data_IF_313851372914
#
_entry.id   IF_313851372914
#
_cell.length_a   1.000
_cell.length_b   1.000
_cell.length_c   1.000
_cell.angle_alpha   90.00
_cell.angle_beta   90.00
_cell.angle_gamma   90.00
#
_symmetry.space_group_name_H-M   'P 1'
#
loop_
_entity.id
_entity.type
_entity.pdbx_description
1 polymer ?
#
# COMPACT_ATOMS: atom_id res chain seq x y z
N UNK A 1 8.77 -9.03 -16.56
CA UNK A 1 7.70 -7.99 -16.00
C UNK A 1 7.95 -6.70 -15.69
N UNK A 2 7.02 -5.40 -15.57
CA UNK A 2 7.84 -4.16 -15.38
C UNK A 2 7.51 -3.65 -14.29
N UNK A 3 8.05 -3.03 -13.38
CA UNK A 3 7.70 -2.90 -12.09
C UNK A 3 8.48 -1.31 -12.16
N UNK A 4 7.77 -0.43 -10.52
CA UNK A 4 8.17 0.94 -10.48
C UNK A 4 8.90 0.84 -8.99
N UNK A 5 9.50 1.70 -8.74
CA UNK A 5 10.31 2.03 -7.11
C UNK A 5 9.36 2.54 -6.08
N UNK A 6 8.58 2.27 -5.64
CA UNK A 6 7.45 2.86 -4.50
C UNK A 6 8.14 3.09 -3.33
N UNK A 7 8.44 4.53 -2.95
CA UNK A 7 9.12 4.94 -1.43
C UNK A 7 8.52 5.86 -0.64
N UNK A 8 8.07 5.42 0.36
CA UNK A 8 7.67 6.80 1.64
C UNK A 8 8.33 7.62 1.49
N UNK A 9 7.95 8.79 2.41
CA UNK A 9 8.18 9.93 1.98
C UNK A 9 9.64 10.17 3.06
N UNK A 10 9.23 9.55 4.01
CA UNK A 10 10.33 9.01 5.53
C UNK A 10 11.52 7.52 5.20
N UNK A 11 11.62 7.42 4.02
CA UNK A 11 12.68 6.28 3.53
C UNK A 11 13.95 6.80 3.31
N UNK A 12 14.56 5.76 3.82
CA UNK A 12 15.90 6.59 3.04
C UNK A 12 16.22 6.83 1.59
N UNK A 13 15.51 6.08 0.96
CA UNK A 13 15.53 6.50 -0.68
C UNK A 13 15.02 7.88 -0.67
N UNK A 14 13.66 8.30 -0.34
CA UNK A 14 13.45 9.35 -0.33
C UNK A 14 13.85 10.75 0.75
N UNK A 15 14.34 10.40 1.25
CA UNK A 15 16.01 11.51 2.03
C UNK A 15 16.94 11.94 1.71
N UNK A 16 17.79 10.44 0.85
CA UNK A 16 18.72 10.73 -0.05
C UNK A 16 18.34 11.59 -0.91
N UNK A 17 17.39 11.22 -1.80
CA UNK A 17 16.91 11.97 -2.86
C UNK A 17 16.73 13.10 -3.24
N UNK A 18 15.83 13.89 -1.81
CA UNK A 18 15.28 15.22 -2.04
C UNK A 18 16.06 15.71 -0.60
N UNK A 19 16.74 15.65 0.32
CA UNK A 19 17.23 16.35 1.56
C UNK A 19 18.29 15.98 1.76
N UNK A 20 19.27 15.30 0.62
CA UNK A 20 20.98 15.27 0.70
C UNK A 20 21.58 14.18 1.66
N UNK A 21 20.72 13.63 2.44
CA UNK A 21 21.33 12.72 3.18
C UNK A 21 20.22 12.30 4.43
N UNK A 22 20.62 11.06 4.97
CA UNK A 22 19.57 10.89 6.54
C UNK A 22 20.57 11.12 7.71
N UNK A 23 20.20 12.22 8.81
CA UNK A 23 20.93 12.75 10.13
C UNK A 23 21.09 11.29 10.52
N UNK A 24 22.38 11.18 11.23
CA UNK A 24 23.09 10.10 11.25
C UNK A 24 22.10 9.59 12.71
N UNK A 25 21.72 10.45 13.64
CA UNK A 25 20.52 9.99 15.05
C UNK A 25 19.01 9.63 14.29
N UNK A 26 18.82 9.84 12.82
CA UNK A 26 17.52 9.75 12.31
C UNK A 26 17.27 8.07 12.06
N UNK A 27 16.68 7.42 11.92
CA UNK A 27 16.05 6.01 11.74
C UNK A 27 15.04 6.70 10.57
N UNK A 28 14.77 5.99 9.36
CA UNK A 28 14.31 5.61 8.53
C UNK A 28 12.62 4.98 9.01
N UNK A 29 11.52 5.71 8.94
CA UNK A 29 10.21 5.19 9.14
C UNK A 29 9.58 4.49 7.96
N UNK A 30 10.09 5.15 6.39
CA UNK A 30 9.61 4.49 5.32
C UNK A 30 10.59 3.65 4.62
N UNK A 31 9.64 2.37 4.02
CA UNK A 31 10.23 1.42 3.54
C UNK A 31 10.46 2.29 1.85
N UNK A 32 10.83 1.00 1.04
CA UNK A 32 10.99 0.80 0.01
C UNK A 32 10.91 0.00 -0.78
N UNK A 33 10.36 -0.32 -1.39
CA UNK A 33 9.26 -1.38 -2.41
C UNK A 33 9.19 -1.51 -3.91
N UNK A 34 9.48 -2.58 -4.43
CA UNK A 34 9.06 -2.17 -6.41
C UNK A 34 7.31 -2.78 -6.56
N UNK A 35 6.81 -2.10 -7.26
CA UNK A 35 5.80 -2.40 -7.36
C UNK A 35 5.03 -2.66 -8.96
N UNK A 36 4.49 -3.77 -9.33
CA UNK A 36 4.11 -3.66 -10.63
C UNK A 36 3.89 -3.15 -11.14
N UNK A 37 3.93 -2.55 -12.52
CA UNK A 37 3.91 -1.77 -13.47
C UNK A 37 1.96 -1.70 -13.99
N UNK A 38 1.74 -0.66 -13.39
CA UNK A 38 -0.43 -0.74 -13.15
C UNK A 38 -0.45 0.00 -15.13
N UNK A 39 0.29 0.28 -15.53
CA UNK A 39 -0.25 1.58 -16.82
C UNK A 39 -0.54 2.79 -16.73
N UNK A 40 -1.03 3.39 -17.42
CA UNK A 40 -1.44 4.69 -17.57
C UNK A 40 -2.63 5.20 -16.58
N UNK A 41 -2.97 6.24 -15.85
CA UNK A 41 -3.08 6.90 -14.71
C UNK A 41 -4.42 6.68 -14.93
N UNK A 42 -5.32 6.88 -16.05
CA UNK A 42 -6.64 7.24 -16.27
C UNK A 42 -7.17 6.13 -15.86
N UNK A 43 -6.72 4.83 -16.50
CA UNK A 43 -7.00 3.43 -15.66
C UNK A 43 -7.52 3.44 -14.58
N UNK A 44 -6.81 3.46 -13.91
CA UNK A 44 -6.49 3.30 -12.39
C UNK A 44 -7.75 4.44 -11.79
N UNK A 45 -7.34 5.55 -12.31
CA UNK A 45 -8.67 6.84 -11.64
C UNK A 45 -9.98 6.25 -11.96
N UNK A 46 -10.35 6.10 -13.17
CA UNK A 46 -11.77 5.58 -13.65
C UNK A 46 -11.98 4.10 -12.89
N UNK A 47 -11.13 3.56 -12.30
CA UNK A 47 -11.32 1.95 -11.04
C UNK A 47 -11.70 2.65 -10.27
N UNK A 48 -11.01 3.17 -9.59
CA UNK A 48 -11.11 3.92 -8.24
C UNK A 48 -12.47 4.44 -7.95
N UNK A 49 -12.91 5.33 -9.16
CA UNK A 49 -14.11 6.31 -9.53
C UNK A 49 -15.41 5.70 -9.27
N UNK A 50 -15.40 3.99 -10.17
CA UNK A 50 -16.13 3.29 -9.89
C UNK A 50 -16.67 2.56 -8.77
N UNK A 51 -15.53 1.85 -8.06
CA UNK A 51 -15.90 1.50 -7.03
C UNK A 51 -16.80 2.29 -5.90
N UNK A 52 -16.08 4.04 -6.03
CA UNK A 52 -16.93 5.15 -5.32
C UNK A 52 -18.33 5.31 -5.44
N UNK A 53 -18.57 5.31 -7.08
CA UNK A 53 -19.89 5.25 -7.37
C UNK A 53 -20.96 3.94 -7.31
N UNK A 54 -20.43 2.94 -6.85
CA UNK A 54 -21.18 1.51 -6.66
C UNK A 54 -21.15 1.60 -5.00
N UNK A 55 -20.30 2.33 -4.21
CA UNK A 55 -20.64 2.47 -3.14
C UNK A 55 -21.70 3.18 -2.69
N UNK A 56 -21.62 4.21 -3.42
CA UNK A 56 -22.86 5.82 -2.85
C UNK A 56 -24.24 4.75 -3.52
N UNK A 57 -23.83 3.81 -4.30
CA UNK A 57 -25.36 3.43 -4.89
C UNK A 57 -26.01 2.28 -3.93
N UNK A 58 -24.74 1.53 -2.90
CA UNK A 58 -25.39 0.97 -2.14
C UNK A 58 -25.97 1.11 -0.67
N UNK A 59 -25.14 2.38 -0.48
CA UNK A 59 -25.69 3.45 0.78
C UNK A 59 -26.77 4.10 0.16
N UNK A 60 -27.29 4.40 -0.72
CA UNK A 60 -28.29 4.98 -1.58
C UNK A 60 -27.61 6.07 -1.38
N UNK A 61 -26.48 7.00 -1.57
CA UNK A 61 -25.74 7.88 -1.53
C UNK A 61 -25.80 8.63 -2.77
N UNK A 62 -26.68 9.79 -3.43
CA UNK A 62 -26.49 10.34 -4.30
C UNK A 62 -25.56 11.02 -4.60
N UNK A 63 -24.60 11.76 -3.37
CA UNK A 63 -23.48 12.53 -3.59
C UNK A 63 -22.44 12.39 -2.19
N UNK A 64 -21.15 12.48 -2.67
CA UNK A 64 -20.12 12.02 -1.86
C UNK A 64 -20.29 12.45 -0.30
N UNK A 65 -20.55 13.82 -0.11
CA UNK A 65 -21.28 14.79 1.22
C UNK A 65 -22.09 14.17 2.10
N UNK A 66 -22.89 12.79 1.10
CA UNK A 66 -24.13 12.04 2.11
C UNK A 66 -23.79 10.78 2.44
N UNK A 67 -22.47 10.56 1.77
CA UNK A 67 -21.42 8.83 2.04
C UNK A 67 -21.27 8.81 3.63
N UNK A 68 -20.94 9.89 4.36
CA UNK A 68 -20.72 9.71 5.75
C UNK A 68 -21.38 9.60 6.91
N UNK A 69 -22.75 10.20 6.70
CA UNK A 69 -24.20 10.46 7.05
C UNK A 69 -25.15 9.04 6.85
N UNK A 70 -24.95 8.41 5.42
CA UNK A 70 -25.68 7.59 5.56
C UNK A 70 -24.95 6.03 5.65
N UNK A 71 -23.74 5.69 5.90
CA UNK A 71 -23.22 4.50 5.81
C UNK A 71 -23.16 3.83 7.42
N UNK A 72 -23.57 2.89 7.52
CA UNK A 72 -23.84 1.91 9.07
C UNK A 72 -22.39 1.19 8.61
N UNK A 73 -21.20 1.23 9.80
CA UNK A 73 -20.48 0.23 9.62
C UNK A 73 -20.71 -0.53 10.40
N UNK A 74 -20.27 -1.96 10.25
CA UNK A 74 -20.44 -3.34 10.86
C UNK A 74 -19.33 -3.91 11.18
N UNK A 75 -18.91 -4.28 12.71
CA UNK A 75 -18.01 -4.44 13.50
C UNK A 75 -17.82 -6.23 13.04
N UNK A 76 -16.21 -6.55 12.28
CA UNK A 76 -16.23 -7.95 12.05
C UNK A 76 -15.58 -8.29 12.85
N UNK A 77 -15.36 -9.77 13.42
CA UNK A 77 -14.69 -10.50 14.10
C UNK A 77 -12.86 -11.08 13.29
N UNK A 78 -13.30 -11.18 12.01
CA UNK A 78 -12.19 -11.16 10.78
C UNK A 78 -12.20 -10.59 9.67
N UNK A 79 -11.24 -10.08 9.52
CA UNK A 79 -11.33 -9.17 8.16
C UNK A 79 -10.60 -9.30 6.73
N UNK A 80 -10.42 -10.41 6.83
CA UNK A 80 -10.07 -11.50 5.82
C UNK A 80 -11.01 -11.96 5.28
N UNK A 81 -11.62 -11.12 4.05
CA UNK A 81 -12.60 -12.58 3.40
C UNK A 81 -12.09 -13.24 2.66
N UNK A 82 -12.16 -15.23 3.05
CA UNK A 82 -11.18 -16.02 2.35
C UNK A 82 -12.45 -16.63 1.14
N UNK A 83 -13.58 -15.67 0.48
CA UNK A 83 -14.45 -16.68 -0.12
C UNK A 83 -14.11 -16.14 -1.30
N UNK A 84 -13.72 -14.92 -1.88
CA UNK A 84 -13.70 -14.07 -2.79
C UNK A 84 -11.91 -13.28 -2.86
N UNK A 85 -11.17 -14.19 -2.00
CA UNK A 85 -10.03 -13.98 -2.15
C UNK A 85 -9.47 -14.78 -3.60
N UNK A 86 -8.20 -14.21 -4.33
CA UNK A 86 -8.13 -14.77 -5.21
C UNK A 86 -7.09 -15.39 -4.78
N UNK A 87 -6.92 -16.78 -5.30
CA UNK A 87 -5.79 -18.27 -5.13
C UNK A 87 -4.11 -17.79 -5.11
N UNK A 88 -3.88 -17.59 -4.12
CA UNK A 88 -2.23 -16.87 -3.78
C UNK A 88 -1.47 -17.25 -5.16
N UNK A 89 -1.45 -16.03 -5.78
CA UNK A 89 -0.22 -16.44 -6.71
C UNK A 89 1.10 -16.18 -5.82
N UNK A 90 1.78 -17.38 -6.18
CA UNK A 90 2.96 -17.68 -4.98
C UNK A 90 4.29 -16.00 -5.37
N UNK A 91 4.25 -15.94 -4.12
CA UNK A 91 5.42 -14.58 -3.54
C UNK A 91 6.86 -16.03 -3.44
N UNK A 92 8.05 -15.39 -4.36
CA UNK A 92 8.75 -16.45 -3.91
C UNK A 92 9.50 -15.25 -2.83
N UNK A 93 10.21 -15.68 -1.92
CA UNK A 93 10.56 -15.58 -0.35
C UNK A 93 12.42 -14.61 -0.99
N UNK A 94 12.21 -13.19 -0.66
CA UNK A 94 13.59 -13.69 -0.50
C UNK A 94 14.87 -13.56 0.92
N UNK A 95 15.73 -14.29 0.13
CA UNK A 95 16.56 -15.04 0.64
C UNK A 95 16.64 -14.40 2.35
N UNK A 96 16.87 -14.60 3.55
CA UNK A 96 17.13 -13.99 4.95
C UNK A 96 18.46 -13.91 4.73
N UNK A 97 18.78 -12.16 4.72
CA UNK A 97 20.09 -11.34 5.30
C UNK A 97 20.60 -12.15 6.50
N UNK A 98 21.59 -13.44 6.41
CA UNK A 98 22.13 -13.52 7.28
C UNK A 98 22.61 -12.66 8.58
N UNK A 99 22.34 -13.02 9.48
CA UNK A 99 22.73 -11.87 10.40
C UNK A 99 24.17 -12.28 10.92
N UNK A 100 25.26 -11.26 10.57
CA UNK A 100 26.18 -11.95 10.79
C UNK A 100 26.88 -11.48 12.56
N UNK A 101 27.23 -12.28 12.64
CA UNK A 101 27.21 -12.51 14.55
C UNK A 101 28.65 -11.93 14.47
N UNK A 102 28.94 -10.99 14.58
CA UNK A 102 30.08 -10.48 15.86
C UNK A 102 30.39 -11.17 16.61
N UNK A 103 31.16 -11.89 17.10
CA UNK A 103 31.88 -12.84 18.14
C UNK A 103 33.05 -12.40 18.44
N UNK A 104 33.76 -12.50 19.70
CA UNK A 104 35.08 -12.69 19.94
C UNK A 104 35.69 -11.01 20.08
N UNK A 105 36.22 -10.56 20.91
CA UNK A 105 36.83 -11.03 22.44
C UNK A 105 36.58 -9.40 23.11
#
# INVERSE_FOLDING_TARGET
QKFKSFYGMSSDTAMKKHVGGVAEYRSSEGKTVKVPYRGPVDETIRDILGGIRSACTYVGAAELRELPKRTTFIRVTQQLNQIFAPTQAHTEKEPDAKRQKTGGD
#
